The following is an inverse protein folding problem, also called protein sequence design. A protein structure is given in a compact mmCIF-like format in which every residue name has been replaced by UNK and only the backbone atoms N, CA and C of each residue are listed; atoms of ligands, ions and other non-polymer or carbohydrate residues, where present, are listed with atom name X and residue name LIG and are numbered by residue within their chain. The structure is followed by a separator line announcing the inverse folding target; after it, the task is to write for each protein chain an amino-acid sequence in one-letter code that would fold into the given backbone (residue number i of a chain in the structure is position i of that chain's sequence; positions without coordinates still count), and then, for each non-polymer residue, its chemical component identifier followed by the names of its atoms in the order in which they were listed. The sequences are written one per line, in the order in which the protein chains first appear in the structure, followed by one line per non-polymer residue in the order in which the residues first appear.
data_IF_804363788143
#
_entry.id   IF_804363788143
#
_cell.length_a   1.000
_cell.length_b   1.000
_cell.length_c   1.000
_cell.angle_alpha   90.00
_cell.angle_beta   90.00
_cell.angle_gamma   90.00
#
_symmetry.space_group_name_H-M   'P 1'
#
loop_
_entity.id
_entity.type
_entity.pdbx_description
1 polymer ?
#
# COMPACT_ATOMS: atom_id res chain seq x y z
N UNK A 1 7.71 -8.05 -14.44
CA UNK A 1 7.94 -8.98 -14.00
C UNK A 1 7.02 -10.12 -13.45
N UNK A 2 7.39 -11.13 -13.87
CA UNK A 2 5.91 -11.97 -13.73
C UNK A 2 6.11 -12.46 -12.05
N UNK A 3 6.84 -12.88 -11.20
CA UNK A 3 7.20 -13.19 -10.20
C UNK A 3 6.70 -12.18 -8.94
N UNK A 4 6.83 -10.67 -9.79
CA UNK A 4 6.29 -9.42 -8.79
C UNK A 4 4.88 -9.66 -8.57
N UNK A 5 4.17 -10.36 -9.46
CA UNK A 5 2.85 -10.28 -9.48
C UNK A 5 2.08 -11.78 -8.48
N UNK A 6 1.88 -11.49 -7.16
CA UNK A 6 1.05 -12.85 -6.05
C UNK A 6 -0.10 -13.22 -6.46
N UNK A 7 -0.88 -13.94 -6.17
CA UNK A 7 -2.01 -14.26 -5.62
C UNK A 7 -1.65 -14.12 -4.40
N UNK A 8 -3.04 -13.75 -3.68
CA UNK A 8 -2.93 -13.21 -2.28
C UNK A 8 -4.59 -14.01 -1.99
N UNK A 9 -5.00 -14.44 -0.91
CA UNK A 9 -6.09 -14.63 0.06
C UNK A 9 -6.25 -13.88 0.70
N UNK A 10 -7.65 -13.23 1.13
CA UNK A 10 -7.80 -11.77 1.40
C UNK A 10 -8.87 -12.49 2.57
N UNK A 11 -8.97 -12.27 3.63
CA UNK A 11 -9.72 -12.02 4.88
C UNK A 11 -10.04 -10.64 5.27
N UNK A 12 -11.30 -10.66 5.06
CA UNK A 12 -11.46 -9.65 5.98
C UNK A 12 -11.75 -9.30 6.91
N UNK A 13 -11.61 -8.21 7.84
CA UNK A 13 -11.73 -7.75 9.00
C UNK A 13 -13.21 -6.37 9.15
N UNK A 14 -14.30 -7.58 9.58
CA UNK A 14 -15.41 -6.57 9.85
C UNK A 14 -15.43 -5.81 11.19
N UNK A 15 -14.46 -6.20 11.75
CA UNK A 15 -15.08 -5.62 13.52
C UNK A 15 -13.61 -4.47 13.61
N UNK A 16 -12.70 -4.39 12.92
CA UNK A 16 -12.08 -3.50 13.14
C UNK A 16 -12.39 -1.98 12.95
N UNK A 17 -12.01 -0.88 13.85
CA UNK A 17 -12.54 0.14 14.06
C UNK A 17 -11.84 0.95 12.95
N UNK A 18 -12.52 2.60 12.86
CA UNK A 18 -11.51 3.07 11.85
C UNK A 18 -10.41 3.94 12.97
N UNK A 19 -9.24 4.06 12.47
CA UNK A 19 -8.16 4.57 13.26
C UNK A 19 -7.58 6.33 12.38
N UNK A 20 -6.82 6.82 13.13
CA UNK A 20 -6.15 8.01 12.31
C UNK A 20 -4.72 8.07 11.92
N UNK A 21 -4.58 7.80 10.59
CA UNK A 21 -3.61 7.27 10.00
C UNK A 21 -2.60 8.63 9.50
N UNK A 22 -1.35 8.96 10.50
CA UNK A 22 -0.60 9.76 10.01
C UNK A 22 0.43 10.07 8.92
N UNK A 23 -0.08 11.40 8.60
CA UNK A 23 0.61 11.99 6.99
C UNK A 23 2.04 12.17 7.10
N UNK A 24 2.85 12.26 6.44
CA UNK A 24 4.27 13.35 6.08
C UNK A 24 4.19 14.61 6.42
N UNK A 25 2.76 15.16 6.45
CA UNK A 25 2.89 16.57 6.59
C UNK A 25 2.66 16.81 8.29
N UNK A 26 1.87 15.59 8.92
CA UNK A 26 1.42 16.03 10.00
C UNK A 26 0.25 16.08 10.44
N UNK A 27 -0.51 16.07 9.54
CA UNK A 27 -2.08 15.98 9.46
C UNK A 27 -2.28 14.34 9.57
N UNK A 28 -3.43 13.98 10.35
CA UNK A 28 -4.11 12.42 10.16
C UNK A 28 -5.41 12.06 9.30
N UNK A 29 -5.54 11.23 8.53
CA UNK A 29 -6.66 10.91 7.83
C UNK A 29 -6.91 9.85 8.76
N UNK A 30 -8.54 9.20 7.97
CA UNK A 30 -9.20 8.47 8.71
C UNK A 30 -9.21 7.09 8.13
N UNK A 31 -8.67 6.35 8.08
CA UNK A 31 -9.16 4.57 7.47
C UNK A 31 -9.23 3.98 8.28
N UNK A 32 -9.86 2.54 7.92
CA UNK A 32 -10.40 1.49 8.27
C UNK A 32 -9.71 -0.03 7.98
N UNK A 33 -8.78 -0.95 8.67
CA UNK A 33 -8.67 -2.22 7.73
C UNK A 33 -9.77 -2.80 7.27
N UNK A 34 -9.83 -2.68 6.21
CA UNK A 34 -10.51 -3.39 5.52
C UNK A 34 -10.08 -4.91 5.24
N UNK A 35 -9.50 -5.68 5.23
CA UNK A 35 -8.95 -6.84 5.11
C UNK A 35 -7.94 -7.06 5.08
N UNK A 36 -6.94 -8.44 5.22
CA UNK A 36 -5.35 -8.53 5.06
C UNK A 36 -5.49 -9.50 4.19
N UNK A 37 -4.57 -9.14 3.49
CA UNK A 37 -4.19 -10.06 2.03
C UNK A 37 -2.80 -10.75 2.48
N UNK A 38 -2.79 -12.16 2.30
CA UNK A 38 -2.22 -13.13 2.48
C UNK A 38 -1.30 -13.84 1.43
N UNK A 39 -0.11 -14.22 0.98
CA UNK A 39 0.72 -14.34 0.01
C UNK A 39 1.88 -14.91 0.05
N UNK A 40 2.78 -15.54 -1.18
CA UNK A 40 3.79 -16.03 -0.74
C UNK A 40 4.61 -15.54 -1.66
N UNK A 41 5.68 -14.88 -1.14
CA UNK A 41 7.02 -14.28 -2.02
C UNK A 41 8.19 -14.97 -2.00
N UNK A 42 8.35 -15.59 -3.24
CA UNK A 42 9.50 -17.25 -2.83
C UNK A 42 9.05 -18.00 -2.07
N UNK A 43 10.26 -18.10 -1.11
CA UNK A 43 9.62 -19.40 -0.20
C UNK A 43 9.10 -18.63 1.41
N UNK A 44 8.92 -16.99 1.37
CA UNK A 44 8.21 -16.28 2.44
C UNK A 44 6.90 -16.00 2.48
N UNK A 45 6.17 -16.24 3.49
CA UNK A 45 5.27 -15.94 3.53
C UNK A 45 4.65 -14.26 4.33
N UNK A 46 4.16 -13.92 3.70
CA UNK A 46 3.64 -12.82 4.06
C UNK A 46 2.47 -11.88 3.94
N UNK A 47 1.88 -11.13 4.80
CA UNK A 47 0.60 -10.54 4.85
C UNK A 47 0.81 -9.03 4.63
N UNK A 48 -0.22 -8.32 4.04
CA UNK A 48 -0.38 -7.07 4.16
C UNK A 48 -1.56 -6.82 4.41
N UNK A 49 -1.99 -5.33 4.67
CA UNK A 49 -3.52 -5.35 5.14
C UNK A 49 -3.77 -3.61 4.25
N UNK A 50 -5.08 -4.15 3.87
CA UNK A 50 -5.65 -3.11 2.90
C UNK A 50 -6.86 -2.44 3.45
N UNK A 51 -6.62 -1.02 3.35
CA UNK A 51 -7.43 0.17 3.77
C UNK A 51 -8.19 0.77 2.62
N UNK A 52 -9.38 1.41 3.74
CA UNK A 52 -10.21 1.87 2.89
C UNK A 52 -10.31 3.34 3.93
N UNK A 53 -10.36 4.28 2.47
CA UNK A 53 -10.67 5.80 3.70
C UNK A 53 -11.81 5.94 3.93
N UNK A 54 -11.81 6.35 5.13
CA UNK A 54 -13.30 6.97 5.35
C UNK A 54 -14.23 7.63 4.86
N UNK A 55 -13.15 8.42 4.57
CA UNK A 55 -14.25 9.85 3.87
C UNK A 55 -14.10 9.62 2.47
N UNK A 56 -13.61 8.85 1.53
CA UNK A 56 -13.87 8.71 0.27
C UNK A 56 -15.33 7.57 0.03
N UNK A 57 -15.76 6.94 1.56
CA UNK A 57 -16.81 5.85 1.55
C UNK A 57 -17.95 7.05 0.85
N UNK A 58 -18.33 7.99 1.19
CA UNK A 58 -20.12 8.83 0.54
C UNK A 58 -19.33 9.14 -0.75
N UNK A 59 -18.04 8.78 -1.54
CA UNK A 59 -18.34 9.57 -2.95
C UNK A 59 -18.45 8.01 -3.72
N UNK A 60 -19.34 7.61 -4.89
CA UNK A 60 -19.59 6.56 -5.74
C UNK A 60 -18.41 5.96 -5.98
N UNK A 61 -17.82 7.37 -6.95
CA UNK A 61 -16.41 7.17 -7.99
C UNK A 61 -15.36 6.37 -6.77
N UNK A 62 -15.32 6.80 -5.69
CA UNK A 62 -14.15 5.83 -4.66
C UNK A 62 -14.75 5.21 -3.23
N UNK A 63 -16.10 4.44 -3.54
CA UNK A 63 -16.00 3.64 -2.32
C UNK A 63 -16.05 2.29 -2.69
N UNK A 64 -15.36 1.73 -3.87
CA UNK A 64 -14.64 0.76 -4.03
C UNK A 64 -13.06 0.84 -3.93
N UNK A 65 -12.91 1.85 -3.28
CA UNK A 65 -11.17 1.79 -3.54
C UNK A 65 -10.90 0.97 -2.82
N UNK A 66 -9.44 0.52 -2.80
CA UNK A 66 -8.75 0.45 -1.64
C UNK A 66 -7.20 0.37 -1.99
N UNK A 67 -6.35 0.89 -0.61
CA UNK A 67 -5.37 1.60 -0.60
C UNK A 67 -4.24 0.78 0.48
N UNK A 68 -3.35 -0.05 -0.59
CA UNK A 68 -2.19 -0.72 0.15
C UNK A 68 -0.94 0.19 0.21
N UNK A 69 -0.48 0.74 0.92
CA UNK A 69 0.84 0.98 1.53
C UNK A 69 1.37 0.41 2.49
N UNK A 70 2.77 0.11 1.54
CA UNK A 70 3.64 -0.77 2.22
C UNK A 70 4.99 -0.47 2.24
N UNK A 71 5.87 -0.79 2.93
CA UNK A 71 7.64 -0.61 3.02
C UNK A 71 8.09 -2.30 3.06
N UNK A 72 9.65 -2.18 1.85
CA UNK A 72 10.08 -3.42 1.93
C UNK A 72 11.45 -2.84 2.09
N UNK A 73 12.41 -4.01 1.97
CA UNK A 73 13.79 -3.46 2.08
C UNK A 73 14.59 -3.09 1.30
N UNK A 74 13.89 -2.62 0.34
CA UNK A 74 14.52 -1.67 -0.74
C UNK A 74 14.75 0.22 -0.37
N UNK A 75 13.67 0.30 0.82
CA UNK A 75 13.13 1.76 0.51
C UNK A 75 14.69 2.50 1.28
N UNK A 76 14.84 3.68 0.57
CA UNK A 76 15.78 4.07 1.13
C UNK A 76 17.12 3.71 0.27
N UNK A 77 17.33 2.56 0.10
CA UNK A 77 18.34 2.50 -0.92
C UNK A 77 17.79 2.28 -2.38
N UNK A 78 17.08 1.67 -3.15
CA UNK A 78 16.68 1.64 -4.24
C UNK A 78 15.52 2.28 -4.64
N UNK A 79 14.71 2.25 -3.62
CA UNK A 79 13.12 3.05 -3.53
C UNK A 79 13.34 4.26 -2.33
N UNK A 80 11.93 4.93 -2.65
CA UNK A 80 11.40 5.98 -1.60
C UNK A 80 11.75 5.73 -0.60
N UNK A 81 12.25 5.87 0.58
CA UNK A 81 12.11 5.56 2.47
C UNK A 81 10.89 5.84 3.02
N UNK A 82 10.09 6.60 2.24
CA UNK A 82 8.84 6.98 2.84
C UNK A 82 7.90 5.49 2.44
N UNK A 83 8.41 4.18 1.46
CA UNK A 83 7.79 3.79 0.79
C UNK A 83 6.69 3.58 -0.40
N UNK A 84 6.10 2.80 -0.66
CA UNK A 84 4.71 2.99 -1.93
C UNK A 84 3.95 2.37 -1.60
N UNK A 85 2.98 2.89 -2.61
CA UNK A 85 1.58 2.82 -2.63
C UNK A 85 0.99 1.40 -3.63
N UNK A 86 0.15 0.54 -3.77
CA UNK A 86 -1.11 -0.27 -4.49
C UNK A 86 -2.48 0.49 -4.45
N UNK A 87 -2.90 0.58 -5.30
CA UNK A 87 -4.29 0.98 -5.69
C UNK A 87 -4.87 -0.49 -6.01
N UNK A 88 -6.06 -0.58 -5.14
CA UNK A 88 -7.04 -1.74 -5.77
C UNK A 88 -8.49 -1.56 -5.46
N UNK A 89 -9.56 -2.05 -6.14
CA UNK A 89 -10.34 -2.62 -5.74
C UNK A 89 -11.38 -3.44 -4.89
N UNK A 90 -12.10 -3.31 -4.42
CA UNK A 90 -12.89 -4.26 -3.31
C UNK A 90 -13.48 -5.27 -4.21
N UNK A 91 -14.25 -5.01 -5.49
CA UNK A 91 -14.31 -5.75 -6.62
C UNK A 91 -13.30 -7.39 -6.83
N UNK A 92 -11.87 -6.81 -6.61
CA UNK A 92 -11.14 -7.31 -7.44
C UNK A 92 -11.10 -8.35 -6.27
N UNK A 93 -11.44 -8.42 -5.36
CA UNK A 93 -11.12 -9.17 -3.60
C UNK A 93 -12.65 -10.04 -3.78
N UNK A 94 -13.64 -9.70 -4.04
CA UNK A 94 -15.14 -10.36 -3.81
C UNK A 94 -15.37 -11.40 -3.72
N UNK A 95 -14.35 -12.39 -3.81
CA UNK A 95 -14.11 -14.09 -4.01
C UNK A 95 -13.61 -14.12 -2.95
N UNK A 96 -12.47 -13.70 -2.06
CA UNK A 96 -11.52 -13.84 -1.08
C UNK A 96 -9.79 -13.63 -2.00
N UNK A 97 -9.80 -13.67 -3.33
CA UNK A 97 -8.56 -13.72 -4.24
C UNK A 97 -8.14 -12.60 -4.32
N UNK A 98 -7.45 -12.30 -4.38
CA UNK A 98 -6.47 -10.74 -4.61
C UNK A 98 -5.11 -10.95 -5.24
N UNK A 99 -5.34 -10.25 -6.97
CA UNK A 99 -3.81 -10.57 -7.46
C UNK A 99 -3.10 -9.26 -7.02
N UNK A 100 -2.14 -9.17 -6.58
CA UNK A 100 -1.32 -7.85 -6.27
C UNK A 100 -0.20 -8.00 -7.00
N UNK A 101 -0.16 -6.73 -7.88
CA UNK A 101 1.12 -6.59 -9.06
C UNK A 101 1.68 -5.42 -8.52
N UNK A 102 2.73 -5.88 -7.85
CA UNK A 102 3.84 -5.08 -7.55
C UNK A 102 4.75 -4.37 -8.40
N UNK A 103 4.38 -4.44 -9.98
CA UNK A 103 4.87 -3.67 -10.87
C UNK A 103 3.80 -2.45 -10.76
N UNK A 104 3.11 -2.41 -10.28
CA UNK A 104 2.18 -1.28 -10.25
C UNK A 104 2.38 -0.37 -9.32
N UNK A 105 3.24 -0.69 -8.26
CA UNK A 105 3.51 0.46 -6.94
C UNK A 105 4.14 1.49 -7.47
N UNK A 106 4.00 2.56 -6.89
CA UNK A 106 4.49 3.90 -7.34
C UNK A 106 4.45 4.38 -5.64
N UNK A 107 5.56 5.67 -6.21
CA UNK A 107 6.07 6.73 -5.00
C UNK A 107 4.59 7.84 -4.18
N UNK A 108 4.83 7.78 -3.17
CA UNK A 108 3.49 8.92 -2.86
C UNK A 108 4.61 10.52 -3.46
N UNK A 109 3.38 11.11 -3.87
CA UNK A 109 3.47 12.40 -4.33
C UNK A 109 4.96 13.03 -3.45
N UNK A 110 4.72 13.12 -2.21
CA UNK A 110 5.74 13.45 -1.34
C UNK A 110 7.09 12.95 -1.20
N UNK A 111 7.66 12.31 -2.34
CA UNK A 111 8.72 11.58 -2.60
C UNK A 111 9.42 12.80 -3.75
N UNK A 112 8.44 13.59 -4.10
CA UNK A 112 9.35 14.67 -5.41
C UNK A 112 8.79 16.03 -4.99
N UNK A 113 7.90 16.17 -3.95
CA UNK A 113 7.68 17.18 -3.63
C UNK A 113 7.12 17.14 -2.87
N UNK A 114 7.49 18.35 -1.25
CA UNK A 114 6.98 18.63 0.24
C UNK A 114 5.95 19.40 -0.20
N UNK A 115 4.77 19.38 0.92
CA UNK A 115 3.29 19.82 1.40
C UNK A 115 2.11 19.00 0.75
N UNK A 116 2.58 17.39 0.41
CA UNK A 116 1.26 16.87 0.15
C UNK A 116 1.04 16.17 1.82
N UNK A 117 -0.21 15.62 1.81
CA UNK A 117 -0.42 14.80 3.03
C UNK A 117 -0.47 13.44 2.74
N UNK A 118 0.53 12.96 2.15
CA UNK A 118 0.87 11.07 2.08
C UNK A 118 0.61 10.33 2.77
N UNK A 119 -0.16 9.60 2.78
CA UNK A 119 -0.32 8.38 4.54
C UNK A 119 1.20 8.21 4.10
N UNK A 120 1.35 7.61 5.88
CA UNK A 120 2.84 6.88 6.09
C UNK A 120 2.25 5.53 6.11
N UNK A 121 3.10 4.49 5.65
CA UNK A 121 2.59 3.22 5.70
C UNK A 121 3.07 2.69 7.36
N UNK A 122 1.47 1.85 7.88
CA UNK A 122 1.67 1.23 9.38
C UNK A 122 2.82 0.73 9.35
N UNK A 123 3.36 0.46 10.47
CA UNK A 123 4.23 -0.76 10.37
C UNK A 123 3.85 -2.05 10.18
N UNK A 124 2.60 -2.39 10.34
CA UNK A 124 2.19 -3.71 10.25
C UNK A 124 2.22 -4.35 8.70
N UNK A 125 2.42 -3.17 7.47
CA UNK A 125 2.55 -3.14 6.36
C UNK A 125 4.35 -3.22 5.80
N UNK A 126 5.02 -3.78 6.73
CA UNK A 126 6.38 -3.74 6.22
C UNK A 126 6.78 -4.70 6.05
N UNK A 127 7.33 -5.26 4.67
CA UNK A 127 7.87 -6.27 4.33
C UNK A 127 9.22 -6.58 4.81
N UNK A 128 9.86 -7.76 5.24
CA UNK A 128 10.96 -8.19 5.68
C UNK A 128 11.83 -8.69 4.93
N UNK A 129 11.75 -8.46 2.98
CA UNK A 129 12.13 -8.61 1.92
C UNK A 129 12.38 -7.39 1.13
N UNK A 130 13.12 -7.61 0.07
CA UNK A 130 12.87 -6.37 -1.40
C UNK A 130 11.94 -7.12 -2.15
N UNK A 131 11.55 -5.84 -2.68
CA UNK A 131 10.35 -6.04 -3.85
C UNK A 131 11.04 -4.95 -4.56
N UNK A 132 11.83 -5.37 -5.76
CA UNK A 132 12.51 -4.90 -6.57
C UNK A 132 11.16 -4.05 -7.76
N UNK A 133 10.36 -4.85 -7.86
CA UNK A 133 9.66 -4.12 -8.91
C UNK A 133 9.06 -3.00 -8.73
N UNK A 134 8.35 -2.35 -9.54
CA UNK A 134 7.55 -0.67 -9.60
C UNK A 134 8.46 0.21 -9.81
N UNK A 135 7.78 1.12 -9.18
CA UNK A 135 8.61 2.82 -8.76
C UNK A 135 9.55 2.80 -8.05
N UNK A 136 11.03 3.04 -8.93
CA UNK A 136 12.16 3.05 -8.02
C UNK A 136 12.65 4.60 -7.47
N UNK A 137 13.23 5.06 -6.44
CA UNK A 137 13.84 6.43 -5.97
C UNK A 137 13.80 7.26 -6.86
N UNK A 138 12.91 8.43 -6.61
CA UNK A 138 13.24 9.45 -8.00
C UNK A 138 14.78 9.98 -7.16
N UNK A 139 15.55 9.80 -8.94
CA UNK A 139 16.67 10.50 -9.11
C UNK A 139 16.52 12.21 -9.38
N UNK A 140 16.89 12.65 -8.39
CA UNK A 140 17.09 14.47 -9.41
C UNK A 140 18.35 14.85 -9.86
N UNK A 141 18.71 14.71 -10.77
CA UNK A 141 19.38 14.70 -12.08
C UNK A 141 20.50 16.16 -11.74
N UNK A 142 19.96 16.88 -10.56
CA UNK A 142 20.90 18.14 -10.50
C UNK A 142 22.02 18.15 -9.60
N UNK A 143 22.35 17.20 -9.19
CA UNK A 143 24.00 17.19 -8.50
C UNK A 143 24.66 17.28 -9.31
#
# INVERSE_FOLDING_TARGET
NAKSRVKASVVLTPEEQPFELPTFSGITKTYRKWGVARFQWDEEHAQLSLYENISLLSNPAYKDYLFLPFLDATNGVETYGGGRYINLSKAEAADGKLVIDFNTCYNPWCAYSDGYNCPIPPAENKLAFEVKAGEKMYKVTHH
#
